data_IF_374862707219
#
_entry.id   IF_374862707219
#
_cell.length_a   1.000
_cell.length_b   1.000
_cell.length_c   1.000
_cell.angle_alpha   90.00
_cell.angle_beta   90.00
_cell.angle_gamma   90.00
#
_symmetry.space_group_name_H-M   'P 1'
#
loop_
_entity.id
_entity.type
_entity.pdbx_description
1 polymer ?
#
# COMPACT_ATOMS: atom_id res chain seq x y z
N UNK A 1 -1.93 2.33 -10.50
CA UNK A 1 -1.05 0.50 -10.39
C UNK A 1 -2.44 -0.18 -10.05
N UNK A 2 -2.54 -1.08 -11.20
CA UNK A 2 -3.65 -1.55 -11.26
C UNK A 2 -3.41 -3.18 -10.80
N UNK A 3 -3.96 -3.80 -9.62
CA UNK A 3 -3.19 -5.03 -9.06
C UNK A 3 -5.02 -5.93 -9.14
N UNK A 4 -4.62 -7.04 -9.65
CA UNK A 4 -6.05 -8.08 -10.29
C UNK A 4 -5.66 -8.99 -9.18
N UNK A 5 -7.12 -9.11 -8.41
CA UNK A 5 -7.01 -10.14 -6.99
C UNK A 5 -8.00 -11.04 -7.51
N UNK A 6 -8.01 -12.40 -7.95
CA UNK A 6 -8.98 -13.71 -7.63
C UNK A 6 -8.81 -13.91 -6.44
N UNK A 7 -9.99 -14.19 -5.64
CA UNK A 7 -10.09 -14.73 -4.18
C UNK A 7 -11.70 -14.75 -3.94
N UNK A 8 -11.83 -16.41 -4.14
CA UNK A 8 -13.46 -16.96 -3.47
C UNK A 8 -13.16 -16.90 -1.98
N UNK A 9 -12.64 -16.47 -1.16
CA UNK A 9 -12.63 -16.67 0.70
C UNK A 9 -11.88 -15.68 1.34
N UNK A 10 -10.94 -14.54 1.21
CA UNK A 10 -10.30 -13.84 2.29
C UNK A 10 -10.83 -12.66 2.34
N UNK A 11 -10.78 -12.76 4.22
CA UNK A 11 -10.87 -11.54 4.70
C UNK A 11 -10.22 -10.22 4.98
N UNK A 12 -9.15 -10.46 4.10
CA UNK A 12 -8.01 -9.62 3.75
C UNK A 12 -7.08 -10.05 3.18
N UNK A 13 -6.66 -9.12 2.38
CA UNK A 13 -4.89 -9.55 1.27
C UNK A 13 -3.93 -8.70 1.81
N UNK A 14 -2.82 -9.00 1.11
CA UNK A 14 -1.61 -8.57 2.22
C UNK A 14 -0.25 -9.04 0.71
N UNK A 15 -0.25 -7.49 0.11
CA UNK A 15 1.25 -7.37 -0.37
C UNK A 15 2.07 -6.62 -0.48
N UNK A 16 3.17 -7.17 -0.70
CA UNK A 16 4.69 -5.91 -0.96
C UNK A 16 5.00 -5.70 -1.75
N UNK A 17 4.67 -3.85 -2.24
CA UNK A 17 4.64 -3.64 -3.39
C UNK A 17 5.84 -2.18 -3.44
N UNK A 18 6.40 -2.06 -4.33
CA UNK A 18 7.30 -0.73 -4.53
C UNK A 18 6.37 0.14 -5.45
N UNK A 19 6.02 1.36 -4.60
CA UNK A 19 5.77 2.70 -5.02
C UNK A 19 6.42 3.70 -6.11
N UNK A 20 5.86 4.08 -6.86
CA UNK A 20 7.24 5.27 -7.29
C UNK A 20 8.18 5.06 -7.72
N UNK A 21 8.70 3.41 -8.42
CA UNK A 21 10.05 2.89 -8.87
C UNK A 21 10.64 3.13 -9.81
N UNK A 22 9.86 4.54 -10.49
CA UNK A 22 10.67 5.11 -12.05
C UNK A 22 10.69 6.15 -11.34
N UNK A 23 10.26 7.25 -9.86
CA UNK A 23 10.21 8.52 -9.99
C UNK A 23 11.57 8.76 -9.08
N UNK A 24 11.81 10.37 -8.59
CA UNK A 24 12.48 10.31 -7.90
C UNK A 24 13.00 9.57 -6.46
N UNK A 25 11.79 9.53 -6.15
CA UNK A 25 11.90 8.49 -4.60
C UNK A 25 10.99 7.53 -5.05
N UNK A 26 11.56 6.25 -4.60
CA UNK A 26 10.64 4.86 -4.65
C UNK A 26 10.70 4.49 -3.02
N UNK A 27 9.23 3.62 -2.86
CA UNK A 27 8.74 3.01 -1.09
C UNK A 27 8.79 1.74 -1.54
N UNK A 28 9.26 1.00 -1.30
CA UNK A 28 8.16 -0.27 -0.29
C UNK A 28 7.89 -0.47 0.78
N UNK A 29 6.27 -0.95 0.22
CA UNK A 29 5.68 -0.62 0.99
C UNK A 29 5.15 -2.22 1.47
N UNK A 30 4.18 -2.38 2.87
CA UNK A 30 3.34 -3.71 2.76
C UNK A 30 2.30 -3.04 3.20
N UNK A 31 0.92 -3.72 1.86
CA UNK A 31 -0.36 -3.14 1.77
C UNK A 31 -0.80 -4.42 2.44
N UNK A 32 -1.93 -3.68 3.63
CA UNK A 32 -3.15 -5.34 4.01
C UNK A 32 -4.17 -3.85 4.01
N UNK A 33 -5.23 -5.12 2.80
CA UNK A 33 -6.63 -4.74 2.61
C UNK A 33 -7.74 -5.52 3.29
N UNK A 34 -8.37 -5.01 4.52
CA UNK A 34 -9.46 -5.86 4.89
C UNK A 34 -10.93 -5.74 3.92
N UNK A 35 -11.46 -6.84 3.39
CA UNK A 35 -12.19 -6.30 2.55
C UNK A 35 -13.52 -7.75 3.36
N UNK A 36 -14.92 -7.19 3.25
CA UNK A 36 -15.93 -7.26 3.80
C UNK A 36 -16.92 -7.86 2.66
N UNK A 37 -17.82 -8.98 2.33
CA UNK A 37 -18.38 -9.22 1.47
C UNK A 37 -20.04 -8.63 2.05
N UNK A 38 -20.70 -8.36 1.24
CA UNK A 38 -22.10 -7.65 2.06
C UNK A 38 -23.29 -8.84 0.61
N UNK A 39 -24.00 -9.35 1.01
CA UNK A 39 -24.60 -10.21 -0.41
C UNK A 39 -25.23 -8.70 -1.34
N UNK A 40 -25.88 -7.74 -1.25
CA UNK A 40 -26.33 -6.77 -1.78
C UNK A 40 -25.45 -6.05 -2.56
N UNK A 41 -23.76 -5.69 -2.15
CA UNK A 41 -23.33 -4.74 -2.89
C UNK A 41 -22.23 -5.37 -3.03
N UNK A 42 -21.45 -6.43 -2.42
CA UNK A 42 -20.25 -7.05 -3.10
C UNK A 42 -19.40 -6.62 -2.05
N UNK A 43 -17.86 -6.67 -2.57
CA UNK A 43 -17.28 -6.99 -1.89
C UNK A 43 -16.69 -5.30 -1.41
N UNK A 44 -16.64 -4.80 -0.37
CA UNK A 44 -16.49 -3.69 0.30
C UNK A 44 -14.93 -3.89 1.00
N UNK A 45 -14.15 -2.45 1.13
CA UNK A 45 -12.90 -2.14 1.86
C UNK A 45 -13.41 -1.98 3.63
N UNK A 46 -13.16 -2.32 4.22
CA UNK A 46 -12.91 -2.28 5.31
C UNK A 46 -12.16 -1.40 6.07
N UNK A 47 -11.07 -1.81 5.96
CA UNK A 47 -9.71 -1.39 6.18
C UNK A 47 -8.18 -1.75 5.75
N UNK A 48 -7.47 -0.11 5.39
CA UNK A 48 -6.42 -0.43 4.74
C UNK A 48 -4.95 0.36 5.72
N UNK A 49 -4.36 -0.83 5.74
CA UNK A 49 -3.33 -0.31 6.90
C UNK A 49 -1.80 -0.78 5.90
N UNK A 50 -0.67 0.31 5.56
CA UNK A 50 0.38 0.78 5.08
C UNK A 50 1.24 0.35 6.08
N UNK A 51 2.31 -0.21 5.70
CA UNK A 51 3.11 -0.37 6.70
C UNK A 51 4.46 0.24 5.58
N UNK A 52 5.57 1.07 5.72
CA UNK A 52 6.56 1.51 5.10
C UNK A 52 7.78 0.27 5.28
N UNK A 53 8.21 -0.53 4.59
CA UNK A 53 9.63 -0.86 5.04
C UNK A 53 10.99 -0.63 4.62
N UNK A 54 11.41 0.30 3.36
CA UNK A 54 12.63 0.84 2.82
C UNK A 54 11.45 2.01 1.86
N UNK A 55 12.49 3.16 2.00
CA UNK A 55 12.49 3.90 0.58
C UNK A 55 14.10 4.32 0.03
N UNK A 56 13.96 4.65 -1.03
CA UNK A 56 15.32 4.59 -1.60
C UNK A 56 15.36 5.83 -2.68
N UNK A 57 16.27 6.70 -2.77
CA UNK A 57 16.47 7.94 -3.74
C UNK A 57 17.31 8.04 -4.90
N UNK A 58 16.34 7.67 -6.03
CA UNK A 58 16.93 7.37 -6.95
C UNK A 58 17.73 8.58 -7.91
N UNK A 59 18.01 9.69 -7.00
CA UNK A 59 18.73 10.57 -7.66
C UNK A 59 20.01 10.46 -7.41
N UNK A 60 20.37 10.31 -6.10
CA UNK A 60 21.19 10.18 -5.28
C UNK A 60 21.60 8.69 -5.10
N UNK A 61 20.84 7.81 -5.40
CA UNK A 61 21.35 6.18 -5.50
C UNK A 61 21.60 5.89 -3.81
N UNK A 62 20.75 6.14 -3.04
CA UNK A 62 21.13 5.92 -1.91
C UNK A 62 20.02 5.61 -0.80
N UNK A 63 19.86 5.02 0.12
CA UNK A 63 18.46 4.10 0.62
C UNK A 63 18.12 5.69 1.77
N UNK A 64 16.83 5.91 1.81
CA UNK A 64 16.04 7.04 2.24
C UNK A 64 15.94 6.35 4.25
N UNK A 65 16.64 7.23 4.82
CA UNK A 65 17.01 6.57 6.31
C UNK A 65 15.76 7.81 7.07
N UNK A 66 14.83 7.02 7.09
CA UNK A 66 13.86 8.01 7.96
C UNK A 66 13.66 7.24 9.17
N UNK A 67 13.40 8.50 10.03
CA UNK A 67 12.94 8.42 11.75
C UNK A 67 11.51 7.42 11.55
N UNK A 68 11.23 7.16 13.21
CA UNK A 68 9.62 6.88 13.34
C UNK A 68 8.69 7.42 12.86
N UNK A 69 8.76 8.69 13.12
CA UNK A 69 7.89 9.76 13.35
C UNK A 69 7.26 10.04 11.15
N UNK A 70 8.88 10.12 10.90
CA UNK A 70 8.66 10.34 9.08
C UNK A 70 7.80 8.90 8.34
N UNK A 71 8.58 8.06 9.05
CA UNK A 71 7.86 6.51 8.50
C UNK A 71 6.17 6.69 8.62
N UNK A 72 6.18 7.23 9.62
CA UNK A 72 4.61 7.23 10.39
C UNK A 72 3.62 8.00 9.27
N UNK A 73 4.46 9.69 9.13
CA UNK A 73 3.66 10.09 8.36
C UNK A 73 3.56 9.97 6.73
N UNK A 74 4.09 9.26 6.32
CA UNK A 74 4.09 8.58 5.06
C UNK A 74 3.55 7.45 4.90
N UNK A 75 3.48 6.49 5.56
CA UNK A 75 2.23 5.61 6.06
C UNK A 75 0.92 5.86 6.17
N UNK A 76 0.69 7.16 7.06
CA UNK A 76 -0.82 8.16 6.89
C UNK A 76 -1.29 8.69 6.03
N UNK A 77 0.17 8.88 5.33
CA UNK A 77 -0.27 10.10 3.97
C UNK A 77 -0.48 8.39 3.18
N UNK A 78 -0.11 7.59 2.77
CA UNK A 78 -0.29 6.20 1.71
C UNK A 78 -1.71 5.83 1.97
N UNK A 79 -1.93 5.63 3.55
CA UNK A 79 -2.78 5.04 3.48
C UNK A 79 -4.28 6.47 3.14
N UNK A 80 -4.22 7.26 3.44
CA UNK A 80 -5.50 8.49 3.03
C UNK A 80 -5.58 8.76 1.54
N UNK A 81 -4.72 8.77 0.88
CA UNK A 81 -4.69 9.02 -0.47
C UNK A 81 -4.27 7.79 -1.51
N UNK A 82 -3.83 6.73 -1.15
CA UNK A 82 -3.55 5.65 -2.23
C UNK A 82 -5.45 5.27 -2.49
N UNK A 83 -5.35 5.28 -4.14
CA UNK A 83 -6.76 5.17 -4.53
C UNK A 83 -6.38 3.14 -5.26
N UNK A 84 -7.05 2.65 -4.44
CA UNK A 84 -6.86 0.71 -5.06
C UNK A 84 -8.03 0.56 -5.73
N UNK A 85 -7.82 0.31 -7.05
CA UNK A 85 -8.59 -0.15 -7.90
C UNK A 85 -8.76 -1.46 -7.51
N UNK A 86 -9.95 -1.97 -7.08
CA UNK A 86 -9.58 -3.90 -6.75
C UNK A 86 -11.15 -4.48 -8.11
N UNK A 87 -10.59 -5.60 -9.03
CA UNK A 87 -11.35 -6.21 -9.87
C UNK A 87 -11.78 -7.48 -9.34
#
# INVERSE_FOLDING_TARGET
>A
MLLDIETDEKLFFEEEICLFEYEEVAIDVNLKIYIDYHPEYGKSVKRLEVVLLSGYNNNECEDLVLNRFEKREVEEYLKNNLIIEMN
#
